data_IF_592236158527
#
_entry.id   IF_592236158527
#
_cell.length_a   1.000
_cell.length_b   1.000
_cell.length_c   1.000
_cell.angle_alpha   90.00
_cell.angle_beta   90.00
_cell.angle_gamma   90.00
#
_symmetry.space_group_name_H-M   'P 1'
#
loop_
_entity.id
_entity.type
_entity.pdbx_description
1 polymer ?
#
# COMPACT_ATOMS: atom_id res chain seq x y z
N UNK A 1 18.69 -19.30 -10.81
CA UNK A 1 17.06 -18.91 -10.23
C UNK A 1 16.32 -19.41 -9.14
N UNK A 2 15.80 -18.92 -8.42
CA UNK A 2 15.22 -19.93 -7.35
C UNK A 2 13.98 -20.15 -7.89
N UNK A 3 13.64 -21.82 -7.95
CA UNK A 3 12.44 -22.57 -8.18
C UNK A 3 11.26 -21.29 -8.48
N UNK A 4 11.22 -20.86 -7.05
CA UNK A 4 10.07 -20.46 -7.37
C UNK A 4 9.59 -18.81 -8.33
N UNK A 5 10.94 -18.38 -8.34
CA UNK A 5 11.18 -17.26 -9.45
C UNK A 5 10.99 -18.07 -11.16
N UNK A 6 11.57 -19.19 -11.08
CA UNK A 6 11.07 -19.96 -12.58
C UNK A 6 10.03 -20.28 -12.87
N UNK A 7 9.23 -21.02 -11.93
CA UNK A 7 7.76 -21.17 -12.21
C UNK A 7 6.60 -19.58 -12.18
N UNK A 8 7.10 -18.40 -11.59
CA UNK A 8 6.45 -17.38 -11.91
C UNK A 8 6.68 -17.06 -12.99
N UNK A 9 7.84 -17.07 -13.84
CA UNK A 9 7.81 -16.57 -15.06
C UNK A 9 7.52 -17.59 -16.10
N UNK A 10 7.79 -18.66 -15.66
CA UNK A 10 7.35 -19.51 -17.22
C UNK A 10 5.67 -19.82 -17.20
N UNK A 11 5.02 -19.31 -16.67
CA UNK A 11 3.51 -19.17 -15.83
C UNK A 11 3.50 -17.75 -16.68
N UNK A 12 3.86 -16.57 -16.70
CA UNK A 12 3.54 -15.37 -17.31
C UNK A 12 2.80 -14.90 -15.81
N UNK A 13 2.79 -15.42 -14.59
CA UNK A 13 2.18 -14.74 -13.26
C UNK A 13 2.94 -12.97 -13.45
N UNK A 14 4.49 -13.03 -13.50
CA UNK A 14 4.91 -11.98 -13.33
C UNK A 14 6.09 -12.00 -14.80
N UNK A 15 6.31 -10.84 -15.22
CA UNK A 15 7.31 -9.84 -16.06
C UNK A 15 9.07 -11.01 -15.63
N UNK A 16 9.66 -10.64 -16.67
CA UNK A 16 10.48 -10.74 -16.27
C UNK A 16 11.64 -9.46 -15.73
N UNK A 17 11.07 -8.06 -16.03
CA UNK A 17 11.12 -6.86 -15.28
C UNK A 17 11.01 -6.90 -14.08
N UNK A 18 9.82 -7.68 -13.79
CA UNK A 18 9.17 -7.34 -12.18
C UNK A 18 9.71 -8.14 -11.71
N UNK A 19 10.24 -9.21 -11.88
CA UNK A 19 11.22 -10.06 -11.11
C UNK A 19 12.24 -9.78 -10.95
N UNK A 20 13.16 -9.01 -11.76
CA UNK A 20 14.44 -8.20 -11.69
C UNK A 20 14.21 -7.08 -10.49
N UNK A 21 12.88 -6.35 -10.69
CA UNK A 21 12.95 -4.98 -9.44
C UNK A 21 12.58 -6.40 -8.20
N UNK A 22 11.91 -7.07 -8.71
CA UNK A 22 11.68 -7.41 -6.64
C UNK A 22 12.97 -8.14 -6.18
N UNK A 23 13.83 -8.81 -7.32
CA UNK A 23 15.38 -9.17 -6.69
C UNK A 23 15.63 -7.49 -6.02
N UNK A 24 15.81 -6.58 -7.15
CA UNK A 24 16.62 -5.54 -5.91
C UNK A 24 16.34 -4.99 -5.06
N UNK A 25 14.35 -5.11 -5.04
CA UNK A 25 14.00 -4.70 -3.89
C UNK A 25 14.38 -5.94 -2.69
N UNK A 26 14.91 -7.59 -2.73
CA UNK A 26 15.05 -8.02 -1.88
C UNK A 26 16.75 -7.76 -1.27
N UNK A 27 17.86 -7.48 -2.54
CA UNK A 27 18.93 -6.98 -2.09
C UNK A 27 18.91 -5.71 -1.06
N UNK A 28 18.31 -4.74 -1.34
CA UNK A 28 18.26 -3.62 -0.54
C UNK A 28 17.52 -3.86 0.74
N UNK A 29 16.46 -4.51 1.04
CA UNK A 29 15.87 -4.90 2.00
C UNK A 29 15.27 -6.03 2.44
N UNK A 30 16.12 -6.83 1.72
CA UNK A 30 15.79 -8.57 2.92
C UNK A 30 14.40 -8.94 2.34
N UNK A 31 14.02 -9.87 3.05
CA UNK A 31 12.82 -11.14 2.76
C UNK A 31 12.91 -12.11 1.90
N UNK A 32 11.83 -12.33 1.87
CA UNK A 32 11.66 -13.70 0.98
C UNK A 32 11.32 -13.11 -0.32
N UNK A 33 11.65 -13.36 -1.99
CA UNK A 33 10.76 -13.20 -2.75
C UNK A 33 9.65 -13.02 -3.36
N UNK A 34 8.60 -13.76 -3.15
CA UNK A 34 7.49 -14.22 -2.95
C UNK A 34 7.08 -13.14 -2.14
N UNK A 35 7.10 -12.38 -0.91
CA UNK A 35 7.06 -11.67 0.03
C UNK A 35 7.14 -10.20 -1.09
N UNK A 36 8.65 -10.27 -1.54
CA UNK A 36 9.15 -8.55 -2.26
C UNK A 36 7.35 -8.50 -3.37
N UNK A 37 7.65 -9.41 -4.16
CA UNK A 37 6.73 -9.46 -5.21
C UNK A 37 5.50 -9.16 -4.82
N UNK A 38 4.98 -9.59 -3.80
CA UNK A 38 3.67 -9.13 -3.05
C UNK A 38 3.34 -7.87 -2.70
N UNK A 39 4.54 -7.08 -2.01
CA UNK A 39 4.94 -6.05 -1.42
C UNK A 39 4.75 -4.85 -2.63
N UNK A 40 5.09 -5.16 -4.03
CA UNK A 40 5.35 -4.12 -4.48
C UNK A 40 4.22 -5.05 -5.61
N UNK A 41 3.26 -5.70 -5.53
CA UNK A 41 2.08 -5.33 -6.04
C UNK A 41 2.28 -6.09 -7.12
N UNK A 42 3.01 -7.01 -7.65
CA UNK A 42 3.18 -7.70 -8.86
C UNK A 42 2.59 -9.05 -8.81
N UNK A 43 2.35 -9.29 -7.59
CA UNK A 43 1.20 -11.06 -7.34
C UNK A 43 0.08 -10.91 -6.22
N UNK A 44 -0.76 -11.45 -6.25
CA UNK A 44 -1.49 -11.47 -5.18
C UNK A 44 -1.67 -12.57 -4.38
N UNK A 45 -1.58 -12.59 -3.15
CA UNK A 45 -1.41 -13.78 -2.25
C UNK A 45 -2.06 -15.29 -2.31
N UNK A 46 -2.88 -15.42 -3.17
CA UNK A 46 -3.78 -16.37 -4.02
C UNK A 46 -2.62 -17.38 -5.15
N UNK A 47 -2.21 -16.25 -5.97
CA UNK A 47 -1.63 -16.76 -7.15
C UNK A 47 0.09 -16.70 -6.34
N UNK A 48 0.46 -16.35 -4.91
CA UNK A 48 1.61 -16.28 -4.57
C UNK A 48 1.53 -17.70 -3.78
N UNK A 49 0.60 -17.89 -3.13
CA UNK A 49 -0.09 -19.56 -2.90
C UNK A 49 0.56 -20.78 -3.27
N UNK A 50 -0.58 -19.86 -4.43
CA UNK A 50 -0.42 -21.45 -5.47
C UNK A 50 0.88 -21.85 -6.09
N UNK A 51 2.18 -21.34 -6.66
CA UNK A 51 3.25 -20.98 -6.68
C UNK A 51 4.02 -21.60 -5.57
N UNK A 52 4.33 -21.29 -4.62
CA UNK A 52 4.46 -21.76 -3.88
C UNK A 52 4.29 -23.10 -3.08
N UNK A 53 2.93 -23.45 -3.40
CA UNK A 53 2.55 -25.08 -3.23
C UNK A 53 3.60 -25.87 -4.44
N UNK A 54 3.57 -25.25 -5.54
CA UNK A 54 4.18 -26.12 -6.75
C UNK A 54 5.64 -26.22 -6.52
N UNK A 55 6.22 -24.90 -5.51
CA UNK A 55 7.73 -24.60 -5.84
C UNK A 55 8.31 -26.05 -4.62
N UNK A 56 7.11 -26.30 -3.90
CA UNK A 56 7.83 -27.00 -2.55
C UNK A 56 7.33 -28.18 -2.55
N UNK A 57 6.21 -28.47 -3.35
CA UNK A 57 5.43 -29.89 -3.99
C UNK A 57 4.32 -30.47 -2.49
N UNK A 58 3.75 -29.22 -1.78
CA UNK A 58 3.23 -29.40 -0.39
C UNK A 58 1.95 -28.50 -0.52
N UNK A 59 1.05 -28.95 0.01
CA UNK A 59 -0.14 -28.19 0.01
C UNK A 59 -0.77 -27.13 0.51
N UNK A 60 -0.84 -25.92 0.05
CA UNK A 60 -0.89 -24.42 0.65
C UNK A 60 -2.52 -24.30 1.31
N UNK A 61 -2.99 -23.44 1.99
CA UNK A 61 -4.18 -23.22 2.02
C UNK A 61 -4.80 -21.77 2.41
N UNK A 62 -5.57 -21.42 1.95
CA UNK A 62 -6.16 -19.38 2.74
C UNK A 62 -5.83 -19.86 3.56
N UNK A 63 -5.32 -18.83 4.30
CA UNK A 63 -5.37 -18.78 6.39
C UNK A 63 -6.35 -17.74 6.42
N UNK A 64 -7.32 -17.23 6.78
CA UNK A 64 -8.07 -16.45 7.23
C UNK A 64 -7.47 -16.49 9.18
N UNK A 65 -6.78 -15.12 9.30
CA UNK A 65 -6.07 -15.10 10.99
C UNK A 65 -7.07 -15.38 11.87
N UNK A 66 -8.33 -14.86 11.75
CA UNK A 66 -9.23 -14.61 12.70
C UNK A 66 -10.12 -15.56 12.98
N UNK A 67 -9.89 -17.11 11.93
CA UNK A 67 -10.53 -18.27 12.48
C UNK A 67 -9.87 -19.50 12.94
N UNK A 68 -8.91 -19.34 13.56
CA UNK A 68 -7.93 -20.29 14.40
C UNK A 68 -8.14 -20.73 15.59
N UNK A 69 -8.70 -21.15 16.06
CA UNK A 69 -8.97 -21.50 17.88
C UNK A 69 -7.91 -21.32 18.52
N UNK A 70 -8.13 -20.87 19.57
CA UNK A 70 -7.30 -20.70 20.94
C UNK A 70 -6.23 -22.03 21.24
N UNK A 71 -7.36 -23.09 21.30
CA UNK A 71 -6.40 -24.55 21.54
C UNK A 71 -5.88 -24.83 20.53
N UNK A 72 -5.57 -24.64 18.82
CA UNK A 72 -4.83 -24.96 18.38
C UNK A 72 -3.62 -23.95 18.42
N UNK A 73 -3.80 -23.00 18.60
CA UNK A 73 -2.88 -21.96 19.13
C UNK A 73 -1.36 -22.62 20.25
N UNK A 74 -1.89 -23.16 21.48
CA UNK A 74 -1.88 -23.45 22.48
C UNK A 74 -1.06 -24.85 22.49
N UNK A 75 -1.21 -25.83 21.16
CA UNK A 75 -0.28 -27.20 21.13
C UNK A 75 0.62 -26.69 20.61
N UNK A 76 1.53 -25.50 20.09
CA UNK A 76 2.53 -25.32 20.28
C UNK A 76 3.21 -24.00 20.59
N UNK A 77 3.92 -24.15 21.48
CA UNK A 77 4.62 -23.24 22.26
C UNK A 77 5.08 -22.03 21.35
N UNK A 78 4.73 -20.55 21.94
CA UNK A 78 5.46 -19.21 21.23
C UNK A 78 6.85 -19.50 20.96
N UNK A 79 8.08 -20.26 21.91
CA UNK A 79 9.45 -20.24 21.45
C UNK A 79 9.72 -21.22 20.62
N UNK A 80 8.92 -22.36 20.16
CA UNK A 80 9.13 -23.32 19.35
C UNK A 80 8.58 -22.26 17.80
N UNK A 81 7.54 -22.15 17.80
CA UNK A 81 6.88 -21.47 16.77
C UNK A 81 7.64 -20.18 16.03
N UNK A 82 8.45 -19.45 16.97
CA UNK A 82 9.08 -18.29 17.23
C UNK A 82 10.54 -18.94 16.08
N UNK A 83 10.85 -20.00 17.09
CA UNK A 83 12.34 -20.22 16.45
C UNK A 83 12.33 -20.85 15.13
N UNK A 84 11.11 -21.87 14.35
CA UNK A 84 11.55 -22.27 13.28
C UNK A 84 10.03 -21.67 12.46
N UNK A 85 9.54 -20.50 12.61
CA UNK A 85 8.89 -19.71 11.71
C UNK A 85 7.94 -21.01 11.43
N UNK A 86 7.32 -21.27 12.58
CA UNK A 86 5.70 -22.44 12.15
C UNK A 86 4.69 -21.82 12.82
N UNK A 87 3.50 -22.02 12.39
CA UNK A 87 2.11 -22.07 12.65
C UNK A 87 1.16 -23.22 12.82
N UNK A 88 0.85 -23.89 14.12
CA UNK A 88 0.04 -24.64 14.37
C UNK A 88 -1.80 -23.97 13.88
N UNK A 89 -2.32 -25.18 12.60
CA UNK A 89 -3.17 -24.63 11.97
C UNK A 89 -4.14 -25.65 11.82
N UNK A 90 -4.39 -26.83 12.50
CA UNK A 90 -5.23 -27.99 12.89
C UNK A 90 -4.48 -28.58 13.37
N UNK A 91 -5.71 -29.19 14.81
CA UNK A 91 -5.11 -30.49 15.46
C UNK A 91 -6.13 -31.86 15.29
N UNK A 92 -6.23 -32.32 15.07
CA UNK A 92 -7.24 -34.04 15.25
C UNK A 92 -6.09 -35.11 15.44
N UNK A 93 -6.43 -35.65 16.45
CA UNK A 93 -5.96 -36.88 17.05
C UNK A 93 -4.39 -36.43 17.51
N UNK A 94 -3.51 -37.17 16.88
CA UNK A 94 -2.07 -37.24 16.94
C UNK A 94 -1.62 -36.53 15.61
N UNK A 95 -2.05 -35.74 14.68
CA UNK A 95 -1.48 -34.85 13.61
C UNK A 95 -2.39 -33.44 14.09
N UNK A 96 -0.90 -32.63 14.31
CA UNK A 96 -0.56 -31.20 13.76
C UNK A 96 -0.85 -30.71 12.38
N UNK A 97 -1.55 -30.40 11.79
CA UNK A 97 -0.95 -29.62 10.52
C UNK A 97 -0.14 -28.27 11.10
N UNK A 98 0.79 -28.27 10.43
CA UNK A 98 1.55 -27.29 10.71
C UNK A 98 1.91 -26.10 9.34
N UNK A 99 1.70 -24.81 9.25
CA UNK A 99 1.93 -23.53 8.25
C UNK A 99 3.51 -23.66 8.28
N UNK A 100 4.38 -23.40 7.96
CA UNK A 100 5.74 -23.15 7.55
C UNK A 100 5.99 -22.52 6.04
N UNK A 101 6.97 -21.57 6.60
CA UNK A 101 7.37 -20.82 5.70
C UNK A 101 8.44 -21.69 4.42
N UNK A 102 9.03 -22.77 5.07
CA UNK A 102 9.80 -23.59 4.27
C UNK A 102 10.01 -25.28 5.19
N UNK A 103 8.34 -25.70 4.13
CA UNK A 103 8.38 -27.07 4.55
C UNK A 103 9.52 -27.84 4.10
N UNK A 104 10.20 -28.08 3.25
CA UNK A 104 11.21 -28.61 3.50
C UNK A 104 12.45 -28.47 4.55
N UNK A 105 12.04 -27.70 5.45
CA UNK A 105 12.94 -27.61 7.06
C UNK A 105 12.68 -29.12 7.57
N UNK A 106 13.25 -30.04 7.03
CA UNK A 106 12.98 -31.72 8.10
C UNK A 106 13.22 -31.42 9.50
N UNK A 107 13.98 -30.60 9.51
CA UNK A 107 14.24 -30.41 11.12
C UNK A 107 13.48 -29.75 11.93
N UNK A 108 12.79 -28.61 11.56
CA UNK A 108 11.99 -28.07 12.27
C UNK A 108 10.76 -29.15 12.23
N UNK A 109 10.34 -29.70 11.37
CA UNK A 109 9.16 -30.49 11.39
C UNK A 109 9.66 -31.84 12.65
N UNK A 110 10.55 -32.50 12.20
CA UNK A 110 11.50 -33.61 13.31
C UNK A 110 11.05 -32.96 14.66
N UNK A 111 11.97 -31.45 15.28
CA UNK A 111 11.85 -30.98 16.41
C UNK A 111 10.39 -31.10 17.00
N UNK A 112 9.09 -30.39 16.45
CA UNK A 112 8.05 -29.83 16.61
C UNK A 112 7.66 -31.44 17.07
N UNK A 113 7.20 -32.50 16.20
CA UNK A 113 6.87 -33.63 16.10
C UNK A 113 7.44 -34.11 17.43
N UNK A 114 8.48 -34.31 17.61
CA UNK A 114 9.31 -35.31 18.41
C UNK A 114 8.69 -34.55 19.78
N UNK A 115 8.73 -33.31 20.18
CA UNK A 115 8.83 -32.46 21.66
C UNK A 115 7.26 -32.53 22.15
N UNK A 116 6.61 -32.23 20.91
CA UNK A 116 4.76 -32.20 21.19
C UNK A 116 4.42 -33.26 20.99
N UNK A 117 4.80 -34.55 20.40
CA UNK A 117 4.25 -35.84 20.64
C UNK A 117 3.28 -35.85 19.47
N UNK A 118 3.52 -35.19 18.11
CA UNK A 118 2.31 -35.21 17.01
C UNK A 118 3.19 -35.64 15.68
N UNK A 119 2.34 -35.96 15.04
CA UNK A 119 2.46 -36.53 13.49
C UNK A 119 2.38 -35.09 13.05
N UNK A 120 3.53 -34.21 12.28
CA UNK A 120 3.46 -33.51 11.85
C UNK A 120 3.44 -33.19 10.15
N UNK A 121 1.84 -32.74 9.65
CA UNK A 121 1.75 -32.62 8.28
C UNK A 121 1.52 -31.20 8.21
N UNK A 122 3.23 -30.66 7.10
CA UNK A 122 3.40 -29.26 6.39
C UNK A 122 2.51 -28.51 5.23
N UNK A 123 2.00 -27.50 5.72
CA UNK A 123 1.42 -26.76 4.96
C UNK A 123 2.58 -25.91 4.76
N UNK A 124 2.65 -25.26 3.27
CA UNK A 124 3.12 -24.19 3.14
C UNK A 124 2.38 -22.66 2.86
N UNK A 125 3.19 -21.72 3.76
CA UNK A 125 2.10 -20.38 3.58
C UNK A 125 3.17 -18.95 3.05
N UNK A 126 2.95 -18.20 2.93
CA UNK A 126 3.71 -16.91 2.29
C UNK A 126 4.47 -16.34 4.05
N UNK A 127 5.51 -15.57 3.89
CA UNK A 127 6.68 -15.28 4.78
C UNK A 127 5.71 -14.32 5.59
N UNK A 128 5.03 -13.27 4.97
CA UNK A 128 3.91 -12.18 5.19
C UNK A 128 3.03 -12.76 6.07
N UNK A 129 2.71 -13.56 5.23
CA UNK A 129 1.02 -14.11 6.31
C UNK A 129 1.88 -15.15 7.72
N UNK A 130 3.02 -15.86 7.69
CA UNK A 130 3.29 -16.72 9.07
C UNK A 130 3.93 -15.27 9.82
N UNK A 131 4.34 -14.19 9.69
CA UNK A 131 4.57 -13.47 10.61
C UNK A 131 3.79 -12.56 11.22
N UNK A 132 2.57 -12.34 10.35
CA UNK A 132 1.28 -11.53 10.60
C UNK A 132 1.03 -12.95 12.34
N UNK A 133 0.42 -14.15 11.79
CA UNK A 133 0.19 -14.54 12.85
C UNK A 133 1.00 -14.63 13.81
N UNK A 134 2.37 -15.32 13.61
CA UNK A 134 3.19 -15.25 15.12
C UNK A 134 2.81 -13.93 15.76
N UNK A 135 2.85 -12.38 15.03
CA UNK A 135 2.73 -11.43 15.27
C UNK A 135 1.24 -11.23 16.75
N UNK A 136 0.19 -11.57 15.73
CA UNK A 136 -1.02 -11.76 16.48
C UNK A 136 -1.27 -12.23 17.31
N UNK A 137 -0.75 -13.90 17.44
CA UNK A 137 -0.80 -14.70 18.29
C UNK A 137 -0.19 -14.88 19.10
N UNK A 138 0.58 -14.59 18.83
CA UNK A 138 2.12 -14.96 20.30
C UNK A 138 3.16 -13.76 20.55
N UNK A 139 2.26 -12.82 19.96
CA UNK A 139 3.17 -11.49 19.96
C UNK A 139 4.73 -11.64 20.24
N UNK A 140 4.87 -12.16 18.43
CA UNK A 140 6.35 -12.32 18.53
C UNK A 140 6.58 -10.97 17.59
N UNK A 141 7.27 -9.84 18.19
CA UNK A 141 7.86 -8.95 17.63
C UNK A 141 9.40 -9.03 16.93
N UNK A 142 9.31 -9.96 15.32
CA UNK A 142 10.16 -9.71 14.82
C UNK A 142 10.36 -7.98 14.37
N UNK A 143 11.56 -7.75 14.10
CA UNK A 143 11.83 -6.48 13.35
C UNK A 143 10.92 -6.58 12.00
N UNK A 144 10.18 -5.88 12.05
CA UNK A 144 9.30 -6.81 10.51
C UNK A 144 10.17 -5.40 8.94
N UNK A 145 9.81 -5.88 8.07
CA UNK A 145 9.20 -4.93 7.32
C UNK A 145 8.27 -5.32 7.26
N UNK A 146 7.27 -3.77 7.13
CA UNK A 146 5.44 -3.58 7.17
C UNK A 146 5.42 -4.53 6.04
N UNK A 147 4.62 -5.91 5.61
CA UNK A 147 4.20 -5.92 4.65
C UNK A 147 3.09 -6.15 5.65
N UNK A 148 1.73 -4.97 4.79
CA UNK A 148 0.45 -4.86 5.26
C UNK A 148 -0.85 -5.75 4.56
N UNK A 149 -0.69 -7.22 5.21
CA UNK A 149 -1.25 -8.05 5.24
C UNK A 149 -3.18 -7.95 4.96
N UNK A 150 -3.34 -6.83 5.41
CA UNK A 150 -4.73 -6.03 6.04
C UNK A 150 -5.12 -5.43 4.37
N UNK A 151 -4.55 -5.20 3.50
CA UNK A 151 -4.49 -5.29 2.11
C UNK A 151 -5.54 -5.78 1.30
N UNK A 152 -5.22 -7.22 1.34
CA UNK A 152 -5.84 -8.29 0.69
C UNK A 152 -7.91 -8.15 0.60
N UNK A 153 -7.86 -7.99 1.76
CA UNK A 153 -9.77 -7.90 2.35
C UNK A 153 -9.89 -6.23 2.07
N UNK A 154 -9.53 -5.11 0.79
CA UNK A 154 -9.94 -4.38 0.60
C UNK A 154 -10.29 -4.67 -1.17
N UNK A 155 -11.60 -4.03 -1.55
CA UNK A 155 -11.87 -4.60 -3.08
C UNK A 155 -11.17 -3.92 -3.42
N UNK A 156 -10.57 -4.48 -4.66
CA UNK A 156 -9.90 -3.80 -5.76
C UNK A 156 -8.37 -3.73 -4.91
N UNK A 157 -7.11 -4.41 -5.46
CA UNK A 157 -6.15 -4.70 -5.37
C UNK A 157 -5.43 -3.00 -6.57
N UNK A 158 -4.97 -2.23 -5.23
CA UNK A 158 -4.52 -0.81 -6.46
C UNK A 158 -3.94 -1.25 -7.55
N UNK A 159 -4.20 -0.74 -8.53
CA UNK A 159 -3.81 -0.87 -10.09
C UNK A 159 -2.22 -0.68 -9.65
N UNK A 160 -1.84 -1.50 -10.65
CA UNK A 160 -0.08 -1.32 -11.08
C UNK A 160 0.30 -0.15 -11.25
N UNK A 161 1.50 0.52 -10.94
CA UNK A 161 1.84 2.08 -10.84
C UNK A 161 2.11 2.45 -12.55
N UNK A 162 2.21 1.65 -13.44
CA UNK A 162 2.51 1.62 -14.93
C UNK A 162 0.30 2.16 -15.08
N UNK A 163 -0.44 1.16 -14.40
CA UNK A 163 -1.71 1.08 -15.07
C UNK A 163 -2.53 2.75 -14.34
N UNK A 164 -1.76 3.07 -13.14
CA UNK A 164 -2.15 4.43 -12.39
C UNK A 164 -1.59 5.50 -13.16
N UNK A 165 -0.42 5.41 -13.33
CA UNK A 165 0.27 6.49 -13.95
C UNK A 165 -0.27 6.57 -15.51
N UNK A 166 -0.53 5.84 -16.43
CA UNK A 166 -1.69 5.62 -17.67
C UNK A 166 -3.14 6.34 -16.67
N UNK A 167 -3.57 6.17 -16.08
CA UNK A 167 -5.03 6.79 -15.69
C UNK A 167 -4.86 8.12 -15.61
N UNK A 168 -3.62 8.47 -15.21
CA UNK A 168 -3.77 10.09 -14.74
C UNK A 168 -2.99 10.79 -15.88
N UNK A 169 -2.61 9.61 -17.06
CA UNK A 169 -2.10 10.49 -18.48
C UNK A 169 -3.16 10.09 -19.54
N UNK A 170 -4.01 9.27 -19.25
CA UNK A 170 -5.35 9.25 -20.36
C UNK A 170 -6.10 10.11 -19.27
N UNK A 171 -6.57 10.66 -18.50
CA UNK A 171 -7.30 11.63 -17.72
C UNK A 171 -7.90 12.71 -18.45
N UNK A 172 -9.21 12.95 -18.66
CA UNK A 172 -9.42 14.28 -19.65
C UNK A 172 -10.41 15.13 -18.43
N UNK A 173 -10.99 14.86 -17.65
CA UNK A 173 -11.30 15.94 -16.29
C UNK A 173 -10.37 15.84 -15.06
N UNK A 174 -10.17 16.76 -14.43
CA UNK A 174 -9.81 17.27 -12.75
C UNK A 174 -9.99 15.81 -12.38
N UNK A 175 -11.82 15.35 -11.77
CA UNK A 175 -11.89 14.31 -10.91
C UNK A 175 -10.84 12.70 -11.40
N UNK A 176 -10.83 12.62 -12.57
CA UNK A 176 -10.16 11.10 -13.13
C UNK A 176 -8.67 11.39 -12.64
N UNK A 177 -7.83 12.67 -12.62
CA UNK A 177 -6.64 12.86 -12.44
C UNK A 177 -6.84 12.66 -10.93
N UNK A 178 -7.56 13.10 -10.02
CA UNK A 178 -7.62 13.15 -8.46
C UNK A 178 -8.11 11.50 -8.16
N UNK A 179 -8.58 10.94 -8.83
CA UNK A 179 -8.93 9.74 -8.56
C UNK A 179 -7.71 8.69 -8.86
N UNK A 180 -7.17 9.14 -10.33
CA UNK A 180 -6.03 8.25 -10.05
C UNK A 180 -4.57 8.77 -9.13
N UNK A 181 -4.66 9.85 -8.97
CA UNK A 181 -3.54 10.17 -7.62
C UNK A 181 -4.09 9.37 -6.38
N UNK A 182 -5.25 9.20 -6.22
CA UNK A 182 -5.61 8.32 -5.21
C UNK A 182 -5.59 7.32 -4.99
N UNK A 183 -6.16 6.07 -6.16
CA UNK A 183 -5.53 5.00 -6.59
C UNK A 183 -4.01 5.17 -6.60
N UNK A 184 -2.84 5.65 -6.60
CA UNK A 184 -1.54 5.35 -7.17
C UNK A 184 -1.13 5.93 -5.39
N UNK A 185 -1.61 6.66 -4.71
CA UNK A 185 -1.12 7.08 -3.32
C UNK A 185 -1.74 5.85 -2.40
N UNK A 186 -2.64 5.22 -2.64
CA UNK A 186 -3.04 4.05 -1.19
C UNK A 186 -1.96 2.45 -1.62
N UNK A 187 -1.11 2.75 -2.36
CA UNK A 187 0.19 1.70 -2.39
C UNK A 187 1.03 2.37 -1.15
N UNK A 188 1.21 3.42 -0.90
CA UNK A 188 2.25 3.57 0.02
C UNK A 188 2.05 4.06 1.56
N UNK A 189 0.17 4.43 1.32
CA UNK A 189 -0.18 4.65 2.24
C UNK A 189 -1.57 4.26 2.49
N UNK A 190 -1.96 3.85 3.97
CA UNK A 190 -3.46 3.73 4.20
C UNK A 190 -4.20 4.26 4.16
N UNK A 191 -4.19 5.66 4.50
CA UNK A 191 -4.94 7.03 4.32
C UNK A 191 -4.35 7.86 3.92
N UNK A 192 -4.96 8.69 2.71
CA UNK A 192 -4.67 9.90 1.86
C UNK A 192 -5.54 10.70 1.28
N UNK A 193 -4.85 11.85 1.59
CA UNK A 193 -6.62 13.14 1.35
C UNK A 193 -5.44 13.98 0.52
N UNK A 194 -6.42 14.16 -0.89
CA UNK A 194 -5.94 15.09 -1.58
C UNK A 194 -6.75 16.79 -1.65
N UNK A 195 -5.75 17.44 -1.53
CA UNK A 195 -6.52 18.61 -1.02
C UNK A 195 -6.22 19.86 -2.13
N UNK A 196 -6.52 20.96 -2.56
CA UNK A 196 -6.82 21.78 -3.43
C UNK A 196 -6.17 23.13 -2.61
N UNK A 197 -4.82 23.85 -2.69
CA UNK A 197 -4.65 24.91 -2.64
C UNK A 197 -5.37 26.35 -3.32
N UNK A 198 -5.96 26.96 -2.30
CA UNK A 198 -6.54 28.36 -2.99
C UNK A 198 -6.48 29.48 -1.75
N UNK A 199 -5.04 30.04 -1.97
CA UNK A 199 -4.40 31.21 -0.86
C UNK A 199 -6.27 31.98 -0.33
N UNK A 200 -6.40 32.14 0.67
CA UNK A 200 -4.89 31.45 2.20
C UNK A 200 -5.53 30.63 2.60
N UNK A 201 -5.95 29.42 2.41
CA UNK A 201 -6.44 27.78 2.18
C UNK A 201 -5.72 27.18 1.86
N UNK A 202 -5.40 25.44 2.33
CA UNK A 202 -5.88 24.59 1.56
C UNK A 202 -7.27 23.82 2.36
N UNK A 203 -7.60 23.17 1.13
CA UNK A 203 -9.02 22.86 1.14
C UNK A 203 -8.74 21.41 0.69
N UNK A 204 -9.56 20.23 1.96
CA UNK A 204 -9.82 18.70 1.78
C UNK A 204 -10.89 18.88 0.08
N UNK A 205 -10.54 18.20 -0.86
CA UNK A 205 -10.92 17.66 -2.25
C UNK A 205 -11.58 16.52 -1.77
N UNK A 206 -10.95 15.67 -1.55
CA UNK A 206 -11.11 14.33 -2.13
C UNK A 206 -10.36 13.08 -0.46
N UNK A 207 -10.70 12.41 -0.51
CA UNK A 207 -9.94 10.65 0.51
C UNK A 207 -10.28 9.81 0.39
N UNK A 208 -9.52 8.66 0.55
CA UNK A 208 -10.02 7.73 0.68
C UNK A 208 -8.63 6.90 1.66
N UNK A 209 -9.25 5.29 1.89
CA UNK A 209 -8.35 4.72 2.85
C UNK A 209 -9.04 4.38 4.19
N UNK A 210 -8.23 3.97 5.36
CA UNK A 210 -8.68 3.64 6.55
C UNK A 210 -9.23 4.66 7.32
N UNK A 211 -10.47 4.74 7.83
CA UNK A 211 -10.96 5.96 8.30
C UNK A 211 -11.64 7.11 8.02
N UNK A 212 -11.11 7.37 6.13
CA UNK A 212 -11.11 8.54 5.36
C UNK A 212 -12.39 8.36 4.43
N UNK A 213 -12.78 9.26 4.19
CA UNK A 213 -13.84 9.19 3.03
C UNK A 213 -14.17 10.61 2.12
N UNK A 214 -14.49 10.72 1.09
CA UNK A 214 -14.58 12.20 0.50
C UNK A 214 -15.66 13.12 1.54
N UNK A 215 -16.46 12.90 2.46
CA UNK A 215 -16.98 13.57 3.15
C UNK A 215 -16.18 13.94 4.47
N UNK A 216 -15.42 13.74 5.01
CA UNK A 216 -14.77 13.99 6.14
C UNK A 216 -13.62 14.66 5.18
N UNK A 217 -12.91 14.16 4.23
CA UNK A 217 -11.66 15.03 3.44
C UNK A 217 -12.23 16.12 2.96
N UNK A 218 -13.17 16.70 2.81
CA UNK A 218 -14.11 17.74 2.24
C UNK A 218 -14.23 18.38 3.38
N UNK A 219 -14.20 18.50 4.43
CA UNK A 219 -14.70 18.90 5.65
C UNK A 219 -12.98 19.72 5.91
N UNK A 220 -11.73 18.94 5.94
CA UNK A 220 -10.30 19.62 6.26
C UNK A 220 -10.25 21.01 5.80
N UNK A 221 -9.99 22.05 6.43
CA UNK A 221 -9.78 23.02 5.82
C UNK A 221 -8.25 23.78 6.83
N UNK A 222 -7.25 24.27 6.16
CA UNK A 222 -6.34 24.23 7.24
C UNK A 222 -5.53 25.65 6.22
N UNK A 223 -5.44 26.91 7.50
CA UNK A 223 -4.81 28.19 7.00
C UNK A 223 -3.18 27.96 6.25
N UNK A 224 -3.01 28.73 5.69
CA UNK A 224 -1.73 29.04 4.73
C UNK A 224 -1.01 30.07 5.81
N UNK A 225 -1.59 31.19 6.43
CA UNK A 225 -0.90 31.93 7.29
C UNK A 225 -0.22 32.10 8.61
N UNK A 226 -0.82 31.09 9.25
CA UNK A 226 -0.20 30.11 10.18
C UNK A 226 0.69 28.88 10.08
N UNK A 227 1.42 29.00 10.63
CA UNK A 227 3.00 27.85 10.71
C UNK A 227 2.63 26.85 11.07
N UNK A 228 2.41 25.98 9.76
CA UNK A 228 1.97 24.76 9.08
C UNK A 228 3.23 23.73 8.40
N UNK A 229 3.24 22.33 8.78
CA UNK A 229 3.61 21.72 7.39
C UNK A 229 3.07 22.12 6.47
N UNK A 230 1.55 22.14 5.97
CA UNK A 230 1.11 22.43 5.00
C UNK A 230 1.73 23.66 4.37
N UNK A 231 1.80 25.17 5.22
CA UNK A 231 2.07 26.09 4.51
C UNK A 231 3.71 25.62 4.04
N UNK A 232 4.55 25.39 5.27
CA UNK A 232 5.92 25.05 4.84
C UNK A 232 6.30 24.31 3.55
N UNK A 233 5.25 23.31 2.96
CA UNK A 233 5.30 22.10 1.80
C UNK A 233 4.52 23.18 0.58
N UNK A 234 3.46 24.11 0.74
CA UNK A 234 2.90 25.01 -0.22
C UNK A 234 3.75 25.97 -0.82
N UNK A 235 4.62 26.58 -0.17
CA UNK A 235 5.46 27.80 -0.16
C UNK A 235 6.60 27.20 -0.66
N UNK A 236 7.49 26.21 -0.05
CA UNK A 236 8.32 25.66 -0.82
C UNK A 236 8.81 24.35 -1.65
N UNK A 237 7.34 24.05 -2.24
CA UNK A 237 7.20 23.17 -2.46
C UNK A 237 8.06 21.92 -2.92
N UNK A 238 8.33 21.54 -1.51
CA UNK A 238 9.27 20.52 -0.74
C UNK A 238 8.41 19.59 -0.43
N UNK A 239 9.07 18.10 -0.15
CA UNK A 239 8.08 16.82 0.20
C UNK A 239 8.84 16.83 1.77
N UNK A 240 7.53 16.41 2.62
CA UNK A 240 7.90 16.69 3.92
C UNK A 240 7.33 14.91 4.16
N UNK A 241 8.14 14.41 4.55
CA UNK A 241 8.41 12.95 5.41
C UNK A 241 8.44 13.10 6.60
N UNK A 242 8.21 12.61 7.68
CA UNK A 242 7.95 12.40 8.90
C UNK A 242 7.24 13.03 10.23
N UNK A 243 7.73 12.89 11.13
CA UNK A 243 6.64 12.77 12.15
C UNK A 243 6.88 14.84 12.35
N UNK A 244 5.02 14.99 12.25
CA UNK A 244 4.37 16.01 12.44
C UNK A 244 5.35 17.10 13.59
N UNK A 245 5.72 18.08 13.43
CA UNK A 245 6.41 19.19 14.66
C UNK A 245 5.29 19.71 15.15
N UNK A 246 5.52 19.74 16.57
CA UNK A 246 4.75 20.60 17.48
C UNK A 246 4.05 21.43 16.39
N UNK A 247 3.13 22.28 17.01
CA UNK A 247 2.63 23.56 16.47
C UNK A 247 0.61 23.11 16.47
N UNK A 248 0.02 24.26 16.60
CA UNK A 248 -1.28 24.36 17.20
C UNK A 248 -2.34 23.90 15.62
N UNK A 249 -1.60 24.39 14.37
CA UNK A 249 -2.41 23.86 13.42
C UNK A 249 -1.84 22.58 12.71
N UNK A 250 -0.91 22.07 13.18
CA UNK A 250 -0.57 20.75 13.13
C UNK A 250 -1.40 19.79 13.78
N UNK A 251 -1.81 19.96 15.01
CA UNK A 251 -2.49 19.47 16.41
C UNK A 251 -3.86 19.50 15.96
N UNK A 252 -4.26 20.50 15.73
CA UNK A 252 -5.93 20.65 14.49
C UNK A 252 -5.96 19.65 14.01
N UNK A 253 -5.02 19.61 12.84
CA UNK A 253 -5.20 18.86 11.62
C UNK A 253 -5.17 16.86 12.28
N UNK A 254 -4.49 16.91 12.82
CA UNK A 254 -4.41 15.47 13.39
C UNK A 254 -5.35 15.28 14.58
N UNK A 255 -5.84 16.68 15.21
CA UNK A 255 -7.11 16.07 15.34
C UNK A 255 -9.03 15.92 14.99
N UNK A 256 -8.56 16.46 13.84
CA UNK A 256 -9.32 16.53 12.90
C UNK A 256 -9.49 14.98 11.66
N UNK A 257 -8.39 14.50 11.85
CA UNK A 257 -8.57 12.97 11.43
C UNK A 257 -8.61 12.09 12.30
N UNK A 258 -9.25 12.35 13.32
CA UNK A 258 -9.51 11.35 14.12
C UNK A 258 -8.62 10.93 15.25
N UNK A 259 -9.03 9.79 16.13
CA UNK A 259 -8.15 8.91 17.08
C UNK A 259 -6.69 7.91 16.41
N UNK A 260 -6.88 7.95 15.08
CA UNK A 260 -6.25 7.69 14.43
C UNK A 260 -5.62 7.64 13.32
N UNK A 261 -5.09 8.84 13.54
CA UNK A 261 -4.28 10.18 13.21
C UNK A 261 -2.79 9.35 13.18
N UNK A 262 -2.06 9.61 12.27
CA UNK A 262 -0.70 9.11 12.68
C UNK A 262 0.17 10.29 12.67
N UNK A 263 0.86 10.52 13.95
CA UNK A 263 1.60 11.44 13.88
C UNK A 263 3.00 11.24 12.59
N UNK A 264 3.36 10.41 12.26
CA UNK A 264 4.53 10.17 11.28
C UNK A 264 3.78 10.07 10.02
N UNK A 265 3.53 10.82 8.66
CA UNK A 265 2.76 11.13 7.58
C UNK A 265 3.82 11.82 6.38
N UNK A 266 3.27 12.01 5.50
CA UNK A 266 3.96 12.73 4.27
C UNK A 266 3.07 13.53 3.79
N UNK A 267 3.95 15.37 3.11
CA UNK A 267 2.70 15.87 2.67
C UNK A 267 3.74 15.95 1.52
N UNK A 268 2.88 16.39 -0.30
CA UNK A 268 3.81 16.27 -1.19
C UNK A 268 2.98 17.06 -1.93
N UNK A 269 3.57 18.29 -2.85
CA UNK A 269 2.92 19.18 -3.53
C UNK A 269 2.88 18.62 -4.45
N UNK A 270 1.91 19.27 -5.59
CA UNK A 270 1.68 19.11 -7.09
C UNK A 270 1.76 20.78 -7.06
N UNK A 271 3.17 21.19 -8.10
CA UNK A 271 2.92 22.43 -8.51
C UNK A 271 2.93 22.49 -9.65
N UNK A 272 2.50 23.39 -10.12
CA UNK A 272 1.73 23.62 -11.93
C UNK A 272 2.43 25.66 -11.85
N UNK A 273 3.20 25.59 -12.62
CA UNK A 273 4.12 27.09 -13.54
C UNK A 273 4.20 27.79 -11.80
N UNK A 274 5.07 26.84 -11.41
CA UNK A 274 5.87 27.42 -9.83
C UNK A 274 4.82 27.47 -8.65
N UNK A 275 3.82 27.25 -8.76
CA UNK A 275 2.76 27.63 -7.42
C UNK A 275 1.92 26.13 -7.28
N UNK A 276 2.13 25.53 -6.46
CA UNK A 276 1.64 24.15 -5.67
C UNK A 276 0.30 24.33 -5.39
N UNK A 277 -0.57 23.96 -6.52
CA UNK A 277 -1.66 23.57 -6.75
C UNK A 277 -2.71 22.66 -6.45
N UNK A 278 -1.93 21.48 -5.70
CA UNK A 278 -2.39 20.55 -4.85
C UNK A 278 -1.56 20.00 -3.43
N UNK A 279 -1.63 19.45 -2.52
CA UNK A 279 -0.84 18.52 -1.52
C UNK A 279 -1.88 17.85 -1.18
N UNK A 280 -1.07 16.92 -1.05
CA UNK A 280 -1.38 15.54 -0.79
C UNK A 280 -0.69 14.86 0.28
N UNK A 281 -1.52 14.67 1.34
CA UNK A 281 -1.47 14.18 2.71
C UNK A 281 -1.09 12.71 2.12
N UNK A 282 -0.39 11.77 3.14
CA UNK A 282 -0.39 10.53 3.62
C UNK A 282 -0.16 9.74 4.55
N UNK A 283 -0.78 8.52 5.44
CA UNK A 283 -0.36 8.02 6.60
C UNK A 283 -0.39 6.51 6.57
N UNK A 284 0.10 6.02 7.58
CA UNK A 284 0.06 4.74 7.78
C UNK A 284 -0.63 3.97 8.91
N UNK A 285 -1.47 5.12 9.39
CA UNK A 285 -2.41 4.73 11.17
C UNK A 285 -1.60 4.90 12.25
N UNK A 286 -2.03 5.38 12.99
CA UNK A 286 -1.14 5.58 15.08
C UNK A 286 0.28 4.89 14.73
N UNK A 287 -0.18 3.43 14.31
CA UNK A 287 1.61 2.73 14.89
C UNK A 287 2.28 2.53 13.61
N UNK A 288 1.82 2.77 12.11
CA UNK A 288 2.91 3.15 10.73
C UNK A 288 3.68 4.23 10.40
N UNK A 289 4.92 4.02 9.62
CA UNK A 289 5.42 5.04 9.56
C UNK A 289 5.87 4.74 8.47
N UNK A 290 5.52 5.90 8.01
CA UNK A 290 5.90 6.17 6.29
C UNK A 290 7.31 5.95 5.74
N UNK A 291 7.38 5.00 4.27
CA UNK A 291 8.43 4.50 4.03
C UNK A 291 9.35 5.99 3.83
N UNK A 292 10.62 5.97 4.32
CA UNK A 292 11.19 7.37 3.35
C UNK A 292 11.46 7.41 1.54
N UNK A 293 11.33 6.21 1.23
CA UNK A 293 11.64 5.65 -0.40
C UNK A 293 9.87 6.24 -0.99
N UNK A 294 9.60 7.31 -1.31
CA UNK A 294 8.82 7.84 -1.57
C UNK A 294 9.40 8.23 -3.42
N UNK A 295 10.54 7.67 -4.08
CA UNK A 295 11.03 7.97 -5.32
C UNK A 295 10.04 8.04 -6.22
N UNK A 296 9.53 6.82 -6.73
CA UNK A 296 8.27 6.40 -7.48
C UNK A 296 7.51 6.94 -7.58
N UNK A 297 6.56 7.36 -6.59
CA UNK A 297 5.59 8.03 -6.21
C UNK A 297 5.73 9.64 -6.97
N UNK A 298 7.09 9.91 -6.33
CA UNK A 298 6.95 11.35 -6.72
C UNK A 298 7.43 11.37 -7.85
N UNK A 299 7.84 10.44 -9.20
CA UNK A 299 8.41 10.88 -10.21
C UNK A 299 6.73 10.70 -10.93
N UNK A 300 6.07 9.51 -10.46
CA UNK A 300 4.55 9.85 -11.01
C UNK A 300 3.67 10.55 -10.75
N UNK A 301 3.40 11.42 -9.85
CA UNK A 301 3.20 12.12 -9.13
C UNK A 301 3.58 13.85 -10.61
N UNK A 302 4.83 13.63 -11.09
CA UNK A 302 5.12 14.96 -11.99
C UNK A 302 3.92 14.45 -13.32
N UNK A 303 3.57 13.69 -13.71
CA UNK A 303 2.44 13.59 -14.34
C UNK A 303 0.87 14.63 -14.70
N UNK A 304 0.87 14.61 -12.93
CA UNK A 304 -0.52 15.52 -12.74
C UNK A 304 -0.30 17.07 -13.41
N UNK A 305 0.57 17.93 -13.39
CA UNK A 305 0.78 18.83 -13.83
C UNK A 305 0.68 19.19 -15.10
N UNK A 306 1.52 17.95 -15.99
CA UNK A 306 1.16 17.66 -17.46
C UNK A 306 -0.51 17.46 -17.66
N UNK A 307 -1.26 16.33 -17.17
CA UNK A 307 -2.95 16.18 -17.26
C UNK A 307 -3.31 17.31 -17.07
N UNK A 308 -2.89 18.34 -15.99
CA UNK A 308 -4.32 20.02 -15.59
C UNK A 308 -3.47 20.53 -16.96
N UNK A 309 -2.46 20.83 -17.54
CA UNK A 309 -2.24 21.78 -18.68
C UNK A 309 -2.61 21.35 -19.94
N UNK A 310 -3.19 19.88 -20.24
CA UNK A 310 -3.71 19.27 -21.46
C UNK A 310 -4.99 19.18 -21.46
N UNK A 311 -5.78 19.23 -19.85
CA UNK A 311 -6.70 19.47 -19.52
C UNK A 311 -7.30 20.74 -20.20
N UNK A 312 -7.04 22.13 -19.76
CA UNK A 312 -6.59 23.42 -19.41
C UNK A 312 -6.95 23.29 -21.12
N UNK A 313 -5.75 22.75 -21.89
CA UNK A 313 -5.80 23.54 -23.39
C UNK A 313 -6.86 23.22 -23.98
N UNK A 314 -7.38 21.54 -23.91
CA UNK A 314 -8.56 21.00 -24.31
C UNK A 314 -9.82 21.85 -24.08
N UNK A 315 -10.37 22.19 -22.60
CA UNK A 315 -11.28 23.25 -22.21
C UNK A 315 -11.45 24.67 -22.98
N UNK A 316 -10.13 25.35 -23.03
CA UNK A 316 -9.54 26.61 -24.11
C UNK A 316 -10.10 26.08 -25.34
N UNK A 317 -9.63 25.54 -26.23
CA UNK A 317 -9.44 24.91 -27.44
C UNK A 317 -11.72 24.73 -27.60
N UNK A 318 -12.05 23.98 -26.75
CA UNK A 318 -13.64 23.90 -26.61
C UNK A 318 -14.65 25.10 -26.71
N UNK A 319 -13.73 25.92 -25.74
CA UNK A 319 -14.88 27.20 -25.43
C UNK A 319 -14.64 28.11 -26.70
N UNK A 320 -13.43 27.78 -27.46
CA UNK A 320 -13.56 28.70 -28.87
C UNK A 320 -14.15 28.63 -29.76
N UNK A 321 -13.93 27.13 -29.87
CA UNK A 321 -14.65 26.22 -30.99
C UNK A 321 -16.66 26.92 -30.55
N UNK A 322 -16.81 26.84 -29.43
CA UNK A 322 -18.04 26.98 -29.11
C UNK A 322 -18.26 28.65 -29.45
N UNK A 323 -17.45 29.92 -29.32
CA UNK A 323 -17.70 31.05 -29.56
C UNK A 323 -17.47 31.33 -30.78
N UNK A 324 -16.95 30.66 -31.93
CA UNK A 324 -17.32 30.74 -33.09
C UNK A 324 -17.93 30.07 -33.79
N UNK A 325 -18.84 29.02 -33.39
CA UNK A 325 -19.99 28.42 -33.89
C UNK A 325 -20.99 29.34 -33.82
N UNK A 326 -21.04 30.40 -32.61
CA UNK A 326 -22.17 31.26 -32.15
C UNK A 326 -22.23 32.41 -33.03
N UNK A 327 -20.98 33.13 -33.14
CA UNK A 327 -21.03 34.05 -34.02
C UNK A 327 -21.10 34.09 -35.45
N UNK A 328 -20.99 32.66 -36.24
CA UNK A 328 -21.40 32.23 -37.25
C UNK A 328 -22.64 31.97 -37.79
N UNK A 329 -23.63 31.38 -36.29
CA UNK A 329 -24.87 31.52 -36.16
C UNK A 329 -25.76 32.64 -36.15
N UNK A 330 -25.34 33.95 -35.57
CA UNK A 330 -25.36 35.31 -35.64
C UNK A 330 -25.59 35.88 -36.30
N UNK A 331 -24.12 35.72 -37.27
CA UNK A 331 -24.19 36.55 -38.81
C UNK A 331 -24.67 35.71 -39.95
N UNK A 332 -25.63 34.72 -39.58
CA UNK A 332 -26.39 34.03 -40.75
C UNK A 332 -27.98 34.06 -40.25
N UNK A 333 -28.25 35.10 -39.46
CA UNK A 333 -29.87 35.42 -38.70
C UNK A 333 -29.93 36.40 -39.45
#
# INVERSE_FOLDING_TARGET
>A
LPILARILRDRGIVTEHQLQEAIQYQVLYGGRLGTNLYELGFITEERLQEALSRAHGVPTVAVDPRTIEPEVVEAVPKKLAAKHKVFPYRVKGKTLTLLMVDPADHRAVAEVGYSLGYIVKPLVVAEFRMIQLLHDYYGVDERWRYTDTRRADSPASPPDPATAGARIDAAVTRDEVVEGVLALCLRFFRRVVFFIVREPWVLGWSGVGEGMDKALASSLKIPLDQPSVFRTVSRDKTVFIGRFPAGEENQRFLKALGKRASTNAAVLPVALRGRAVNLIYGDNGASGQVRPDLGELLVLLQKVPRAYLRIIRRRLAEARQAAENKETEETKA
#
